data_IF_353843530590
#
_entry.id   IF_353843530590
#
_cell.length_a   1.000
_cell.length_b   1.000
_cell.length_c   1.000
_cell.angle_alpha   90.00
_cell.angle_beta   90.00
_cell.angle_gamma   90.00
#
_symmetry.space_group_name_H-M   'P 1'
#
loop_
_entity.id
_entity.type
_entity.pdbx_description
1 polymer ?
#
# COMPACT_ATOMS: atom_id res chain seq x y z
N UNK A 1 -13.42 1.31 -13.45
CA UNK A 1 -12.55 0.43 -12.80
C UNK A 1 -13.45 -0.20 -11.56
N UNK A 2 -13.43 -1.59 -11.37
CA UNK A 2 -14.35 -2.43 -10.51
C UNK A 2 -13.88 -2.11 -8.91
N UNK A 3 -12.19 -1.70 -9.05
CA UNK A 3 -11.47 -1.79 -7.43
C UNK A 3 -11.28 -0.22 -7.31
N UNK A 4 -12.47 0.69 -7.56
CA UNK A 4 -12.23 2.22 -7.61
C UNK A 4 -10.83 3.15 -7.76
N UNK A 5 -9.84 2.62 -8.68
CA UNK A 5 -8.94 3.07 -8.99
C UNK A 5 -8.60 4.27 -9.94
N UNK A 6 -10.34 4.56 -10.62
CA UNK A 6 -10.46 4.99 -11.49
C UNK A 6 -11.52 6.82 -10.67
N UNK A 7 -10.96 6.48 -9.61
CA UNK A 7 -11.95 7.47 -9.38
C UNK A 7 -10.94 7.75 -7.61
N UNK A 8 -11.00 9.41 -7.50
CA UNK A 8 -10.76 9.96 -5.98
C UNK A 8 -10.71 9.37 -4.78
N UNK A 9 -10.19 9.26 -3.64
CA UNK A 9 -10.69 8.63 -2.67
C UNK A 9 -11.25 9.16 -1.70
N UNK A 10 -11.40 10.18 -1.84
CA UNK A 10 -12.69 10.98 -1.01
C UNK A 10 -11.77 11.22 0.11
N UNK A 11 -10.45 11.64 0.30
CA UNK A 11 -9.74 12.12 1.48
C UNK A 11 -9.86 13.76 1.57
N UNK A 12 -9.99 14.29 3.03
CA UNK A 12 -9.89 15.71 3.13
C UNK A 12 -9.15 16.33 2.49
N UNK A 13 -7.80 15.98 2.09
CA UNK A 13 -6.93 17.11 1.61
C UNK A 13 -6.96 16.98 -0.02
N UNK A 14 -6.32 17.76 -0.89
CA UNK A 14 -6.10 17.94 -1.96
C UNK A 14 -5.46 16.85 -3.05
N UNK A 15 -6.06 16.13 -3.49
CA UNK A 15 -6.05 14.71 -4.19
C UNK A 15 -5.61 14.54 -5.95
N UNK A 16 -4.43 14.14 -6.49
CA UNK A 16 -4.37 14.58 -8.03
C UNK A 16 -5.78 13.35 -8.66
N UNK A 17 -6.07 13.48 -9.91
CA UNK A 17 -6.77 12.56 -9.96
C UNK A 17 -6.71 11.30 -10.73
N UNK A 18 -6.82 10.57 -10.58
CA UNK A 18 -6.29 9.23 -11.30
C UNK A 18 -6.34 9.60 -12.82
N UNK A 19 -5.35 8.57 -12.96
CA UNK A 19 -5.03 8.48 -14.97
C UNK A 19 -5.03 6.90 -14.93
N UNK A 20 -6.58 6.16 -15.62
CA UNK A 20 -6.30 4.95 -15.87
C UNK A 20 -5.85 5.01 -17.39
N UNK A 21 -5.30 4.02 -17.79
CA UNK A 21 -4.46 3.92 -19.13
C UNK A 21 -5.82 3.46 -20.17
N UNK A 22 -5.51 4.19 -20.83
CA UNK A 22 -6.86 3.63 -22.39
C UNK A 22 -6.52 3.45 -23.32
N UNK A 23 -5.16 3.46 -23.94
CA UNK A 23 -4.71 2.84 -25.07
C UNK A 23 -4.16 1.77 -25.61
N UNK A 24 -3.09 1.43 -24.77
CA UNK A 24 -2.74 0.09 -24.31
C UNK A 24 -2.55 -0.54 -23.38
N UNK A 25 -3.69 -2.02 -23.71
CA UNK A 25 -3.88 -2.94 -22.70
C UNK A 25 -2.76 -3.77 -22.74
N UNK A 26 -1.18 -4.38 -23.40
CA UNK A 26 -0.53 -4.76 -22.93
C UNK A 26 0.43 -4.26 -22.02
N UNK A 27 1.26 -3.23 -21.80
CA UNK A 27 1.56 -2.36 -20.99
C UNK A 27 1.03 -2.19 -19.03
N UNK A 28 -0.33 -2.32 -20.17
CA UNK A 28 -1.78 -2.22 -18.40
C UNK A 28 -1.46 -3.51 -17.81
N UNK A 29 -1.41 -4.69 -18.63
CA UNK A 29 -1.54 -6.11 -17.57
C UNK A 29 -0.01 -6.49 -16.54
N UNK A 30 0.99 -5.60 -16.35
CA UNK A 30 2.08 -5.92 -15.86
C UNK A 30 1.93 -4.27 -15.13
N UNK A 31 0.76 -3.56 -15.03
CA UNK A 31 0.92 -2.40 -13.77
C UNK A 31 2.17 -1.69 -15.06
N UNK A 32 2.28 -1.33 -15.98
CA UNK A 32 2.84 -0.25 -16.55
C UNK A 32 2.29 0.72 -17.50
N UNK A 33 2.48 1.20 -18.44
CA UNK A 33 1.71 2.31 -19.17
C UNK A 33 1.75 3.47 -19.29
N UNK A 34 0.34 3.95 -19.34
CA UNK A 34 0.33 5.58 -18.71
C UNK A 34 -0.34 5.63 -17.41
N UNK A 35 -1.09 4.39 -16.94
CA UNK A 35 -1.37 4.73 -15.66
C UNK A 35 -0.62 5.28 -14.52
N UNK A 36 -1.35 6.31 -13.87
CA UNK A 36 -0.75 6.70 -12.35
C UNK A 36 -2.01 6.99 -11.47
N UNK A 37 -1.41 6.75 -10.22
CA UNK A 37 -2.20 6.82 -8.78
C UNK A 37 -1.25 7.58 -8.07
N UNK A 38 -2.48 8.03 -7.31
CA UNK A 38 -1.78 8.31 -5.90
C UNK A 38 -1.54 7.23 -4.67
N UNK A 39 -0.53 7.62 -3.83
CA UNK A 39 -0.20 6.72 -2.68
C UNK A 39 -1.48 6.34 -1.97
N UNK A 40 -2.20 7.16 -1.45
CA UNK A 40 -3.74 7.11 -1.09
C UNK A 40 -4.66 6.02 -2.32
N UNK A 41 -5.13 5.88 -3.30
CA UNK A 41 -5.51 5.58 -4.39
C UNK A 41 -5.04 3.99 -3.96
N UNK A 42 -3.94 3.76 -4.06
CA UNK A 42 -2.83 2.26 -3.86
C UNK A 42 -3.57 2.02 -2.64
N UNK A 43 -3.43 2.36 -1.36
CA UNK A 43 -3.66 2.10 -0.36
C UNK A 43 -5.21 1.85 0.04
N UNK A 44 -6.24 2.33 -0.47
CA UNK A 44 -7.19 2.20 -0.53
C UNK A 44 -7.25 0.99 -1.71
N UNK A 45 -7.20 0.73 -2.46
CA UNK A 45 -7.08 -0.63 -3.15
C UNK A 45 -6.82 -1.67 -2.69
N UNK A 46 -5.03 -1.69 -2.07
CA UNK A 46 -4.80 -2.63 -0.69
C UNK A 46 -5.66 -2.93 0.40
N UNK A 47 -6.69 -1.78 0.72
CA UNK A 47 -7.57 -2.45 1.96
C UNK A 47 -8.83 -2.61 1.47
N UNK A 48 -9.22 -2.31 0.37
CA UNK A 48 -10.50 -3.18 -0.86
C UNK A 48 -9.93 -4.79 -1.09
N UNK A 49 -8.80 -5.04 -1.09
CA UNK A 49 -8.53 -6.19 -1.23
C UNK A 49 -8.14 -7.03 0.13
N UNK A 50 -8.02 -6.42 1.18
CA UNK A 50 -7.68 -7.39 1.95
C UNK A 50 -9.29 -7.60 3.30
N UNK A 51 -9.96 -6.51 2.48
CA UNK A 51 -11.71 -6.45 3.11
C UNK A 51 -12.51 -7.48 2.16
N UNK A 52 -12.12 -8.38 1.23
CA UNK A 52 -12.64 -9.13 -0.06
C UNK A 52 -13.75 -8.62 -0.27
N UNK A 53 -13.61 -6.95 -0.49
CA UNK A 53 -14.08 -6.40 -1.88
C UNK A 53 -14.82 -4.86 -1.39
N UNK A 54 -14.33 -4.54 -0.09
CA UNK A 54 -15.13 -3.39 0.54
C UNK A 54 -14.69 -2.42 0.44
N UNK A 55 -14.82 -1.19 -0.49
CA UNK A 55 -14.26 0.12 -0.96
C UNK A 55 -14.60 1.34 0.21
N UNK A 56 -13.68 1.43 0.78
CA UNK A 56 -14.08 2.73 1.76
C UNK A 56 -13.52 4.23 1.02
N UNK A 57 -14.27 5.23 1.52
CA UNK A 57 -14.03 6.70 1.63
C UNK A 57 -12.95 6.95 2.66
N UNK A 58 -11.99 7.05 2.20
CA UNK A 58 -10.88 7.66 2.95
C UNK A 58 -11.37 8.79 3.79
N UNK A 59 -10.92 9.01 4.82
CA UNK A 59 -10.91 10.22 5.88
C UNK A 59 -9.76 10.20 6.99
N UNK A 60 -8.67 11.94 6.75
CA UNK A 60 -8.16 11.76 7.76
C UNK A 60 -8.93 12.12 9.33
N UNK A 61 -10.00 11.58 9.53
CA UNK A 61 -10.67 12.60 10.21
C UNK A 61 -11.57 11.45 11.11
N UNK A 62 -10.93 11.14 12.28
CA UNK A 62 -11.59 10.10 13.51
C UNK A 62 -12.55 10.69 14.14
N UNK A 63 -12.09 11.91 14.89
CA UNK A 63 -12.72 12.49 15.95
C UNK A 63 -12.80 13.90 16.63
N UNK A 64 -13.35 14.43 16.84
CA UNK A 64 -13.28 15.61 17.72
C UNK A 64 -13.81 15.59 19.11
N UNK A 65 -12.15 16.20 19.78
CA UNK A 65 -12.40 16.24 21.63
C UNK A 65 -12.58 17.39 22.26
N UNK A 66 -13.19 17.71 22.61
CA UNK A 66 -12.28 19.01 23.87
C UNK A 66 -11.38 19.13 24.75
N UNK A 67 -11.24 20.22 25.48
CA UNK A 67 -9.83 20.26 25.71
C UNK A 67 -9.38 19.27 27.32
N UNK A 68 -10.59 18.59 27.06
CA UNK A 68 -10.09 17.34 28.49
C UNK A 68 -11.01 16.14 28.41
N UNK A 69 -10.38 16.04 26.75
CA UNK A 69 -10.56 14.66 26.13
C UNK A 69 -12.03 13.96 26.13
N UNK A 70 -13.30 14.46 26.25
CA UNK A 70 -14.33 14.47 25.85
C UNK A 70 -14.94 14.51 24.69
N UNK A 71 -15.29 13.64 24.00
CA UNK A 71 -15.79 13.39 22.63
C UNK A 71 -17.12 14.25 22.47
N UNK A 72 -16.57 15.26 21.36
CA UNK A 72 -17.48 16.39 20.77
C UNK A 72 -18.00 15.86 19.40
N UNK A 73 -17.38 14.54 18.60
CA UNK A 73 -17.79 14.74 17.33
C UNK A 73 -16.95 13.31 16.84
N UNK A 74 -17.44 12.48 16.45
CA UNK A 74 -17.04 10.76 15.39
C UNK A 74 -17.67 10.88 14.17
N UNK A 75 -16.08 10.65 13.27
CA UNK A 75 -16.34 10.28 11.87
C UNK A 75 -16.04 8.38 12.00
N UNK A 76 -17.52 7.87 11.63
CA UNK A 76 -17.24 6.59 11.31
C UNK A 76 -16.91 6.66 9.85
N UNK A 77 -16.04 5.07 9.55
CA UNK A 77 -15.79 5.17 8.71
C UNK A 77 -16.91 4.67 7.43
N UNK A 78 -16.82 5.31 6.46
CA UNK A 78 -17.46 5.35 5.32
C UNK A 78 -17.49 4.77 4.09
N UNK A 79 -18.16 3.51 3.63
CA UNK A 79 -18.28 2.59 2.10
C UNK A 79 -18.76 3.46 0.87
N UNK A 80 -17.85 3.66 -0.15
CA UNK A 80 -18.04 4.24 -1.33
C UNK A 80 -18.58 2.84 -2.35
N UNK A 81 -18.33 1.84 -1.94
CA UNK A 81 -18.72 0.89 -2.82
C UNK A 81 -18.27 -1.06 -2.07
N UNK A 82 -19.23 -1.53 -2.85
CA UNK A 82 -18.82 -3.42 -2.75
C UNK A 82 -18.19 -4.02 -3.91
N UNK A 83 -17.10 -4.56 -4.08
CA UNK A 83 -16.98 -5.58 -4.93
C UNK A 83 -17.21 -7.17 -4.76
N UNK A 84 -18.47 -7.34 -5.72
CA UNK A 84 -18.66 -8.55 -5.13
C UNK A 84 -18.33 -9.32 -6.36
N UNK A 85 -16.93 -10.53 -5.59
CA UNK A 85 -16.67 -11.96 -6.34
C UNK A 85 -16.67 -12.95 -5.57
N UNK A 86 -16.89 -13.95 -5.69
CA UNK A 86 -16.68 -15.40 -5.60
C UNK A 86 -15.57 -15.69 -4.53
N UNK A 87 -15.89 -16.07 -3.22
CA UNK A 87 -14.83 -16.21 -2.12
C UNK A 87 -13.85 -16.88 -2.48
N UNK A 88 -13.68 -17.98 -4.00
CA UNK A 88 -12.46 -18.50 -4.63
C UNK A 88 -11.28 -17.45 -4.72
N UNK A 89 -12.32 -16.45 -5.83
CA UNK A 89 -11.67 -15.42 -6.32
C UNK A 89 -10.62 -14.50 -5.79
N UNK A 90 -11.64 -14.43 -4.02
CA UNK A 90 -10.41 -13.56 -2.93
C UNK A 90 -9.56 -14.28 -2.27
N UNK A 91 -9.64 -15.86 -2.28
CA UNK A 91 -8.66 -16.55 -1.37
C UNK A 91 -7.92 -16.39 -2.63
N UNK A 92 -7.40 -16.90 -3.81
CA UNK A 92 -6.94 -16.60 -4.86
C UNK A 92 -5.80 -16.02 -4.76
N UNK A 93 -7.05 -14.52 -4.44
CA UNK A 93 -5.32 -13.39 -4.30
C UNK A 93 -5.06 -13.11 -2.96
N UNK A 94 -5.93 -13.31 -2.15
CA UNK A 94 -5.33 -13.34 -0.68
C UNK A 94 -3.76 -14.17 -0.59
N UNK A 95 -3.71 -15.70 -1.02
CA UNK A 95 -3.12 -16.39 -1.30
C UNK A 95 -1.64 -16.02 -1.92
N UNK A 96 -1.83 -15.33 -3.34
CA UNK A 96 -1.03 -15.43 -4.03
C UNK A 96 -0.19 -13.63 -3.58
N UNK A 97 -1.09 -12.81 -3.33
CA UNK A 97 -0.60 -11.85 -2.50
C UNK A 97 0.32 -12.21 -1.02
N UNK A 98 -0.20 -13.21 -0.06
CA UNK A 98 0.97 -13.42 1.03
C UNK A 98 1.77 -14.34 0.09
N UNK A 99 2.09 -15.15 -0.45
CA UNK A 99 3.08 -15.79 -1.51
C UNK A 99 4.40 -15.10 -1.88
N UNK A 100 4.09 -13.82 -2.65
CA UNK A 100 4.84 -12.80 -2.92
C UNK A 100 5.60 -12.62 -1.15
N UNK A 101 4.59 -12.22 -0.75
CA UNK A 101 5.77 -11.78 0.52
C UNK A 101 6.52 -12.71 1.32
N UNK A 102 6.45 -13.65 1.34
CA UNK A 102 7.21 -15.01 1.70
C UNK A 102 8.77 -14.95 0.53
N UNK A 103 8.78 -14.49 -0.38
CA UNK A 103 9.80 -14.41 -1.24
C UNK A 103 10.65 -13.41 -0.44
N UNK A 104 9.98 -12.41 0.29
CA UNK A 104 10.94 -11.27 0.59
C UNK A 104 11.39 -11.51 1.96
N UNK A 105 12.43 -11.89 2.39
CA UNK A 105 13.41 -12.00 3.75
C UNK A 105 13.35 -10.69 4.79
N UNK A 106 12.66 -9.52 4.36
CA UNK A 106 12.40 -8.56 5.24
C UNK A 106 10.80 -8.88 5.80
N UNK A 107 10.07 -9.54 5.50
CA UNK A 107 9.03 -10.28 6.18
C UNK A 107 8.81 -11.60 7.12
N UNK A 108 10.03 -12.10 6.59
CA UNK A 108 9.99 -13.49 7.24
C UNK A 108 10.47 -13.80 8.65
N UNK A 109 10.79 -12.41 9.33
CA UNK A 109 11.24 -12.14 10.95
C UNK A 109 10.46 -10.99 11.48
N UNK A 110 8.85 -10.79 10.71
CA UNK A 110 8.24 -9.54 11.61
C UNK A 110 7.13 -10.11 12.66
N UNK A 111 7.07 -10.90 12.80
CA UNK A 111 6.30 -11.60 13.91
C UNK A 111 4.84 -11.53 13.60
N UNK A 112 4.48 -10.87 12.94
CA UNK A 112 2.80 -11.15 12.09
C UNK A 112 2.99 -11.19 10.40
N UNK A 113 1.87 -12.22 9.89
CA UNK A 113 1.80 -12.86 8.52
C UNK A 113 1.57 -11.19 7.65
N UNK A 114 1.94 -10.98 6.50
CA UNK A 114 1.70 -9.91 5.45
C UNK A 114 1.21 -10.30 4.18
N UNK A 115 0.55 -9.64 3.71
CA UNK A 115 0.13 -10.07 2.16
C UNK A 115 0.33 -9.03 1.52
N UNK A 116 1.05 -9.21 0.15
CA UNK A 116 1.26 -7.35 -0.17
C UNK A 116 1.74 -7.82 -2.11
N UNK A 117 1.89 -6.97 -2.53
CA UNK A 117 2.28 -7.04 -4.26
C UNK A 117 3.82 -6.10 -4.21
N UNK A 118 4.70 -6.14 -4.47
CA UNK A 118 6.11 -5.30 -5.09
C UNK A 118 5.80 -4.81 -6.12
N UNK A 119 6.45 -3.63 -6.76
CA UNK A 119 6.11 -3.35 -8.12
C UNK A 119 7.56 -2.16 -8.18
N UNK A 120 7.75 -2.43 -9.21
CA UNK A 120 9.20 -1.80 -10.16
C UNK A 120 8.67 -1.06 -10.85
N UNK A 121 8.49 0.64 -11.11
CA UNK A 121 7.61 1.29 -12.27
C UNK A 121 8.50 2.04 -13.08
N UNK A 122 9.17 1.50 -13.98
CA UNK A 122 10.06 2.27 -15.03
C UNK A 122 9.28 3.90 -15.19
N UNK A 123 9.92 4.56 -15.33
CA UNK A 123 9.63 6.41 -15.80
C UNK A 123 10.03 6.67 -16.86
N UNK A 124 11.54 6.66 -17.05
CA UNK A 124 12.24 6.67 -18.18
C UNK A 124 13.32 6.06 -18.33
N UNK A 125 14.14 6.43 -19.58
CA UNK A 125 15.71 5.72 -19.58
C UNK A 125 16.86 6.44 -18.71
N UNK A 126 16.48 7.61 -17.85
CA UNK A 126 17.53 8.45 -17.08
C UNK A 126 17.61 8.80 -15.92
N UNK A 127 16.16 7.77 -15.71
CA UNK A 127 16.17 7.99 -14.01
C UNK A 127 15.94 6.66 -13.66
N UNK A 128 16.33 6.17 -12.16
CA UNK A 128 15.96 4.70 -11.62
C UNK A 128 14.34 4.60 -11.42
N UNK A 129 14.23 3.34 -11.43
CA UNK A 129 12.82 2.90 -11.50
C UNK A 129 11.82 3.26 -9.75
N UNK A 130 10.90 4.01 -9.86
CA UNK A 130 10.09 4.21 -8.41
C UNK A 130 9.78 2.40 -7.65
N UNK A 131 10.60 2.36 -6.51
CA UNK A 131 9.91 1.18 -6.03
C UNK A 131 8.76 1.42 -5.44
N UNK A 132 7.86 0.39 -5.01
CA UNK A 132 6.25 0.20 -4.97
C UNK A 132 6.06 -1.29 -3.81
N UNK A 133 5.35 -0.83 -2.98
CA UNK A 133 5.13 -2.09 -2.16
C UNK A 133 3.60 -1.24 -1.80
N UNK A 134 2.19 -2.43 -2.02
CA UNK A 134 1.00 -2.26 -1.19
C UNK A 134 0.82 -3.64 -0.55
N UNK A 135 0.33 -3.37 0.37
CA UNK A 135 0.13 -4.86 1.35
C UNK A 135 -0.90 -4.48 2.69
N UNK A 136 -1.02 -5.42 3.44
CA UNK A 136 -1.99 -5.60 4.37
C UNK A 136 -1.37 -6.51 5.59
N UNK A 137 -2.07 -6.38 6.78
CA UNK A 137 -1.18 -7.21 7.87
C UNK A 137 -2.36 -6.49 9.03
N UNK A 138 -3.00 -7.86 10.02
CA UNK A 138 -2.32 -9.52 9.83
C UNK A 138 -3.21 -10.09 8.61
N UNK A 139 -2.76 -10.99 7.93
CA UNK A 139 -3.31 -11.30 7.03
C UNK A 139 -5.06 -12.34 7.17
N UNK A 140 -4.72 -12.98 8.32
CA UNK A 140 -5.84 -13.55 9.22
C UNK A 140 -7.09 -12.52 8.96
N UNK A 141 -6.77 -11.58 9.99
CA UNK A 141 -7.72 -9.97 10.51
C UNK A 141 -6.77 -8.94 9.93
N UNK A 142 -7.02 -8.50 9.16
CA UNK A 142 -6.68 -7.42 8.27
C UNK A 142 -7.14 -6.23 9.65
N UNK A 143 -5.77 -5.86 9.97
CA UNK A 143 -6.15 -3.97 10.63
C UNK A 143 -5.35 -2.96 9.98
N UNK A 144 -4.41 -3.17 8.88
CA UNK A 144 -3.62 -2.03 7.93
C UNK A 144 -3.53 -2.47 6.89
N UNK A 145 -3.73 -1.57 5.87
CA UNK A 145 -3.07 -1.74 4.20
C UNK A 145 -2.17 -0.26 4.63
N UNK A 146 -1.34 -0.95 3.85
CA UNK A 146 -0.06 0.55 3.55
C UNK A 146 -0.20 0.48 2.33
N UNK A 147 0.73 1.72 1.28
CA UNK A 147 0.86 1.84 0.24
C UNK A 147 2.71 2.24 0.24
N UNK A 148 3.61 2.09 -0.19
CA UNK A 148 4.14 2.47 -0.35
C UNK A 148 5.34 3.01 -1.38
N UNK A 149 5.78 3.99 -1.72
CA UNK A 149 6.40 4.33 -3.22
C UNK A 149 7.35 5.36 -2.89
N UNK A 150 8.88 4.43 -3.08
CA UNK A 150 9.85 5.37 -3.22
C UNK A 150 10.14 6.33 -4.45
N UNK A 151 10.02 7.28 -4.81
CA UNK A 151 10.82 7.98 -5.99
C UNK A 151 12.23 7.51 -6.36
N UNK A 152 12.58 7.07 -7.13
CA UNK A 152 13.70 6.45 -7.90
C UNK A 152 14.49 5.59 -7.00
N UNK A 153 13.53 4.86 -6.36
CA UNK A 153 13.45 3.67 -5.44
C UNK A 153 14.51 2.48 -5.73
N UNK A 154 15.13 2.84 -7.29
CA UNK A 154 15.46 1.74 -8.07
C UNK A 154 14.93 0.45 -7.90
N UNK A 155 14.54 -0.75 -6.70
CA UNK A 155 14.15 -1.67 -6.99
C UNK A 155 13.38 -1.69 -5.98
N UNK A 156 11.94 -2.80 -5.61
CA UNK A 156 10.83 -3.39 -5.23
C UNK A 156 11.25 -3.40 -3.55
N UNK A 157 11.86 -3.94 -3.78
CA UNK A 157 12.97 -3.92 -2.21
C UNK A 157 13.20 -3.44 -1.49
N UNK A 158 13.17 -1.79 -1.73
CA UNK A 158 13.48 -0.82 -1.19
C UNK A 158 12.34 -0.63 -0.26
N UNK A 159 11.07 -0.69 -1.03
CA UNK A 159 9.84 0.02 -0.61
C UNK A 159 9.57 -1.24 0.51
N UNK A 160 9.77 -2.56 0.08
CA UNK A 160 9.82 -3.59 1.38
C UNK A 160 10.13 -3.40 2.66
N UNK A 161 11.43 -2.78 2.43
CA UNK A 161 12.35 -2.62 3.58
C UNK A 161 11.65 -1.70 4.58
N UNK A 162 10.91 -0.37 3.55
CA UNK A 162 10.07 0.41 4.45
C UNK A 162 8.76 0.11 4.95
N UNK A 163 7.99 -0.92 4.43
CA UNK A 163 7.16 -1.00 5.06
C UNK A 163 7.17 -2.38 5.58
N UNK A 164 8.31 -3.21 6.12
CA UNK A 164 8.18 -3.54 6.76
C UNK A 164 8.60 -2.97 8.29
N UNK A 165 9.35 -1.98 7.94
CA UNK A 165 9.56 -0.61 9.28
C UNK A 165 8.37 -0.39 10.05
N UNK A 166 7.51 -0.03 9.15
CA UNK A 166 6.39 0.54 9.82
C UNK A 166 5.05 -0.28 10.17
N UNK A 167 5.24 -1.45 9.36
CA UNK A 167 4.72 -2.29 10.28
C UNK A 167 4.97 -2.84 11.39
N UNK A 168 6.54 -2.95 11.64
CA UNK A 168 7.22 -2.98 13.37
C UNK A 168 6.88 -1.85 13.94
N UNK A 169 6.94 -0.54 13.72
CA UNK A 169 6.67 0.53 14.75
C UNK A 169 4.60 0.25 14.79
N UNK A 170 3.91 0.10 13.57
CA UNK A 170 2.66 -0.51 14.20
C UNK A 170 1.90 -0.92 14.90
N UNK A 171 2.79 -2.41 14.82
CA UNK A 171 2.09 -3.60 15.77
C UNK A 171 3.23 -3.75 17.05
N UNK A 172 3.90 -2.50 17.32
CA UNK A 172 4.88 -2.16 18.73
C UNK A 172 6.13 -3.13 18.70
N UNK A 173 6.05 -3.80 17.54
CA UNK A 173 7.39 -5.32 17.39
C UNK A 173 8.62 -4.99 17.51
N UNK A 174 9.38 -3.22 17.35
CA UNK A 174 10.37 -3.04 17.43
C UNK A 174 10.11 -1.28 18.27
N UNK A 175 11.42 -1.07 19.30
CA UNK A 175 10.99 0.48 19.36
C UNK A 175 11.71 1.59 18.13
N UNK A 176 11.08 2.36 18.14
CA UNK A 176 11.01 3.26 17.44
C UNK A 176 12.71 4.18 17.17
N UNK A 177 13.46 4.25 17.67
CA UNK A 177 14.88 4.44 17.65
C UNK A 177 15.83 3.29 16.93
N UNK A 178 15.46 2.30 16.99
CA UNK A 178 16.32 0.64 16.53
C UNK A 178 15.14 0.76 14.81
N UNK A 179 13.94 1.48 14.32
CA UNK A 179 13.55 1.42 13.41
C UNK A 179 14.18 2.77 12.68
N UNK A 180 14.09 4.25 13.06
CA UNK A 180 14.56 5.78 12.77
C UNK A 180 16.13 5.43 13.28
N UNK A 181 17.19 5.17 12.33
CA UNK A 181 18.41 5.36 12.56
C UNK A 181 18.89 6.70 12.24
N UNK A 182 18.35 7.95 11.49
CA UNK A 182 18.46 8.69 11.05
C UNK A 182 19.57 9.11 9.99
N UNK A 183 19.89 8.25 9.26
CA UNK A 183 21.26 7.57 8.55
C UNK A 183 20.28 7.66 7.35
N UNK A 184 20.46 8.17 6.23
CA UNK A 184 20.27 7.70 4.63
C UNK A 184 21.22 6.41 4.15
N UNK A 185 20.98 5.13 3.73
CA UNK A 185 21.85 3.95 3.63
C UNK A 185 22.87 4.86 2.48
N UNK A 186 24.22 4.98 3.43
CA UNK A 186 25.60 5.48 2.42
C UNK A 186 25.76 4.62 1.26
N UNK A 187 25.15 2.84 1.22
CA UNK A 187 25.90 1.98 0.30
C UNK A 187 24.44 2.08 -0.52
N UNK A 188 24.91 2.50 -1.95
CA UNK A 188 24.41 2.02 -2.89
C UNK A 188 24.91 0.61 -3.50
N UNK A 189 25.51 0.11 -3.29
CA UNK A 189 26.24 -0.84 -4.11
C UNK A 189 25.57 -2.33 -4.29
N UNK A 190 24.61 -2.47 -3.30
CA UNK A 190 23.42 -3.75 -3.05
C UNK A 190 22.18 -2.91 -4.10
N UNK A 191 22.73 -2.37 -4.64
CA UNK A 191 20.91 -1.80 -5.75
C UNK A 191 20.67 -2.62 -6.68
N UNK A 192 20.26 -3.82 -6.56
CA UNK A 192 19.89 -4.85 -7.70
C UNK A 192 18.71 -3.90 -8.79
N UNK A 193 19.07 -3.44 -9.57
CA UNK A 193 17.84 -3.65 -10.63
C UNK A 193 16.89 -4.64 -10.97
N UNK A 194 15.86 -5.01 -10.35
CA UNK A 194 14.72 -6.13 -10.61
C UNK A 194 14.98 -6.54 -12.08
#
# INVERSE_FOLDING_TARGET
SLMGLDQKTGIEISEASPQVSDKNAVPSYIGQGTNAFTTSQLARYASTIATSGTIYKLSLLDRVTDSKGKLIKEYPSETAGQLDLSSNIWDDIHDGMYRVVQTHDQFNRLGVEVAGKTGTAEIDYYHPNNALFIGYAPVSDPKYAISVRIANGYASGNACLAANDIFKYIFGLADESTILTGYAASDTSNVSND
#
